data_IF_205149889166
#
_entry.id   IF_205149889166
#
_cell.length_a   1.000
_cell.length_b   1.000
_cell.length_c   1.000
_cell.angle_alpha   90.00
_cell.angle_beta   90.00
_cell.angle_gamma   90.00
#
_symmetry.space_group_name_H-M   'P 1'
#
loop_
_entity.id
_entity.type
_entity.pdbx_description
1 polymer ?
#
# COMPACT_ATOMS: atom_id res chain seq x y z
N UNK A 1 -7.18 1.32 9.62
CA UNK A 1 -7.40 1.02 10.99
C UNK A 1 -7.96 1.87 11.53
N UNK A 2 -9.44 1.27 11.82
CA UNK A 2 -10.14 2.37 12.64
C UNK A 2 -10.54 2.20 13.79
N UNK A 3 -10.18 3.26 15.16
CA UNK A 3 -9.79 2.80 16.17
C UNK A 3 -11.00 2.24 17.09
N UNK A 4 -12.08 2.85 16.47
CA UNK A 4 -13.31 1.94 17.21
C UNK A 4 -13.81 1.17 17.25
N UNK A 5 -13.25 0.84 15.65
CA UNK A 5 -13.55 -0.92 15.31
C UNK A 5 -12.39 -2.21 15.73
N UNK A 6 -11.14 -1.87 15.51
CA UNK A 6 -10.28 -2.66 16.32
C UNK A 6 -10.24 -4.00 15.72
N UNK A 7 -10.54 -4.49 14.72
CA UNK A 7 -10.88 -6.03 14.44
C UNK A 7 -9.25 -6.31 13.78
N UNK A 8 -8.30 -5.78 13.25
CA UNK A 8 -7.49 -6.37 12.47
C UNK A 8 -6.59 -5.04 12.48
N UNK A 9 -5.51 -5.13 12.78
CA UNK A 9 -4.12 -4.32 12.95
C UNK A 9 -2.93 -4.96 11.92
N UNK A 10 -1.89 -4.06 11.54
CA UNK A 10 -0.94 -4.01 10.82
C UNK A 10 -0.06 -4.88 12.29
N UNK A 11 0.72 -5.68 11.72
CA UNK A 11 2.48 -5.98 12.70
C UNK A 11 2.85 -4.75 13.21
N UNK A 12 2.67 -5.11 14.36
CA UNK A 12 4.04 -4.03 15.40
C UNK A 12 5.20 -4.05 14.82
N UNK A 13 6.11 -3.25 14.45
CA UNK A 13 7.05 -3.17 14.14
C UNK A 13 8.15 -1.91 14.91
N UNK A 14 8.92 -2.09 15.45
CA UNK A 14 9.72 -1.26 16.09
C UNK A 14 10.22 -0.04 15.06
N UNK A 15 9.61 1.31 15.78
CA UNK A 15 9.89 2.67 14.58
C UNK A 15 9.25 2.54 13.47
N UNK A 16 8.12 1.70 13.23
CA UNK A 16 7.35 2.01 11.91
C UNK A 16 5.42 1.79 12.59
N UNK A 17 5.16 2.93 11.84
CA UNK A 17 3.51 3.25 11.85
C UNK A 17 3.05 4.37 13.23
N UNK A 18 4.07 4.57 13.84
CA UNK A 18 4.15 5.44 15.15
C UNK A 18 4.23 6.61 15.62
N UNK A 19 3.87 7.26 15.58
CA UNK A 19 4.03 8.94 15.73
C UNK A 19 4.84 8.95 17.17
N UNK A 20 5.81 10.50 16.89
CA UNK A 20 7.01 10.34 17.79
C UNK A 20 6.68 11.53 18.96
N UNK A 21 4.94 12.15 18.43
CA UNK A 21 4.04 13.13 19.82
C UNK A 21 2.73 12.42 20.55
N UNK A 22 1.89 10.71 19.69
CA UNK A 22 1.49 10.29 20.41
C UNK A 22 1.86 8.40 20.75
N UNK A 23 2.55 8.17 21.70
CA UNK A 23 2.92 6.97 21.76
C UNK A 23 1.81 5.68 21.28
N UNK A 24 0.38 6.30 21.52
CA UNK A 24 -0.77 4.89 21.23
C UNK A 24 -1.26 4.78 19.84
N UNK A 25 -0.93 5.74 18.62
CA UNK A 25 -1.04 5.92 17.66
C UNK A 25 -0.47 4.96 16.56
N UNK A 26 -1.04 4.32 15.78
CA UNK A 26 -0.54 3.07 15.15
C UNK A 26 -1.52 2.94 14.08
N UNK A 27 -0.46 4.13 13.10
CA UNK A 27 -1.44 3.97 11.71
C UNK A 27 -0.82 2.98 10.87
N UNK A 28 -1.71 2.07 10.17
CA UNK A 28 -1.12 1.01 8.94
C UNK A 28 -0.88 1.51 7.52
N UNK A 29 0.57 2.07 7.92
CA UNK A 29 1.42 2.18 7.06
C UNK A 29 1.59 1.75 5.79
N UNK A 30 2.00 -0.07 6.00
CA UNK A 30 1.88 -0.73 4.93
C UNK A 30 1.11 -1.01 4.50
N UNK A 31 -0.16 -1.05 4.72
CA UNK A 31 -1.90 -0.73 3.93
C UNK A 31 -1.90 0.45 2.91
N UNK A 32 -1.64 1.89 3.68
CA UNK A 32 -0.71 3.00 3.12
C UNK A 32 -0.39 2.90 1.68
N UNK A 33 0.95 2.11 1.83
CA UNK A 33 1.67 2.29 0.37
C UNK A 33 0.99 0.83 -0.16
N UNK A 34 1.14 -0.21 0.19
CA UNK A 34 -0.28 -0.74 -0.59
C UNK A 34 -1.00 -0.45 -1.53
N UNK A 35 -2.50 0.51 -0.99
CA UNK A 35 -2.97 1.49 -1.91
C UNK A 35 -2.47 2.30 -2.93
N UNK A 36 -1.60 3.13 -2.24
CA UNK A 36 -0.44 4.16 -3.07
C UNK A 36 -0.17 3.32 -4.49
N UNK A 37 0.49 2.29 -4.37
CA UNK A 37 0.74 1.46 -5.01
C UNK A 37 0.01 1.60 -6.26
N UNK A 38 -1.08 0.43 -6.15
CA UNK A 38 -2.27 0.10 -6.72
C UNK A 38 -2.84 1.29 -7.25
N UNK A 39 -3.34 2.24 -6.35
CA UNK A 39 -3.86 3.71 -6.75
C UNK A 39 -2.81 3.87 -8.47
N UNK A 40 -1.91 4.02 -8.16
CA UNK A 40 -1.04 3.97 -9.54
C UNK A 40 -0.60 3.11 -10.58
N UNK A 41 -0.52 1.67 -10.36
CA UNK A 41 -0.49 0.87 -11.26
C UNK A 41 -1.13 1.26 -12.55
N UNK A 42 -2.53 1.52 -12.74
CA UNK A 42 -3.35 1.63 -13.94
C UNK A 42 -2.39 2.75 -14.59
N UNK A 43 -2.13 3.71 -14.33
CA UNK A 43 -1.79 4.93 -15.06
C UNK A 43 -0.64 4.58 -15.43
N UNK A 44 1.00 3.53 -15.01
CA UNK A 44 1.73 3.04 -15.37
C UNK A 44 1.48 1.92 -16.48
N UNK A 45 0.45 1.13 -16.45
CA UNK A 45 0.08 -0.16 -17.09
C UNK A 45 -0.45 1.08 -18.54
N UNK A 46 -1.28 1.87 -18.47
CA UNK A 46 -1.57 2.71 -19.65
C UNK A 46 -0.71 2.97 -20.56
N UNK A 47 0.35 3.79 -20.13
CA UNK A 47 1.75 4.24 -20.51
C UNK A 47 2.47 3.16 -21.03
N UNK A 48 2.49 1.43 -20.31
CA UNK A 48 3.28 0.98 -21.25
C UNK A 48 2.97 0.57 -22.27
N UNK A 49 1.12 0.24 -21.92
CA UNK A 49 0.18 -0.37 -23.02
C UNK A 49 0.14 0.72 -24.33
N UNK A 50 0.31 2.00 -24.28
CA UNK A 50 0.64 2.88 -25.50
C UNK A 50 1.85 3.07 -26.12
N UNK A 51 3.07 2.26 -25.48
CA UNK A 51 4.88 2.36 -25.70
C UNK A 51 4.71 0.91 -26.73
N UNK A 52 3.52 -0.23 -26.45
CA UNK A 52 3.63 -1.18 -27.57
C UNK A 52 3.73 -0.55 -29.14
N UNK A 53 2.84 0.26 -29.32
CA UNK A 53 3.17 1.50 -30.69
C UNK A 53 4.68 1.58 -31.08
N UNK A 54 5.18 1.09 -31.87
CA UNK A 54 6.53 1.05 -31.77
C UNK A 54 6.72 0.89 -33.95
N UNK A 55 6.98 2.55 -34.43
CA UNK A 55 6.99 2.80 -35.55
C UNK A 55 8.32 2.00 -36.17
N UNK A 56 8.30 1.43 -37.29
CA UNK A 56 9.39 0.98 -38.14
C UNK A 56 10.17 0.23 -37.23
N UNK A 57 11.38 -0.17 -37.45
CA UNK A 57 12.70 -1.14 -36.61
C UNK A 57 12.69 -0.75 -35.44
N UNK A 58 12.43 1.04 -34.41
CA UNK A 58 12.41 1.45 -33.63
C UNK A 58 11.70 2.75 -33.61
N UNK A 59 10.79 3.10 -32.41
CA UNK A 59 10.15 4.34 -32.37
C UNK A 59 10.99 4.69 -31.09
N UNK A 60 11.20 6.32 -31.83
CA UNK A 60 11.20 7.59 -30.92
C UNK A 60 10.26 7.57 -29.95
N UNK A 61 10.59 7.99 -28.77
CA UNK A 61 9.36 8.50 -27.49
C UNK A 61 8.66 6.84 -26.70
N UNK A 62 8.37 6.01 -27.50
CA UNK A 62 8.11 4.56 -27.13
C UNK A 62 8.44 3.57 -26.29
N UNK A 63 10.25 3.67 -26.71
CA UNK A 63 10.79 2.78 -26.01
C UNK A 63 11.74 3.44 -24.75
N UNK A 64 12.00 4.64 -24.90
CA UNK A 64 12.36 5.75 -23.98
C UNK A 64 11.04 5.31 -22.81
N UNK A 65 9.86 5.15 -22.92
CA UNK A 65 9.34 5.74 -21.79
C UNK A 65 8.94 4.49 -21.17
N UNK A 66 9.25 3.51 -21.60
CA UNK A 66 9.43 2.14 -20.86
C UNK A 66 11.13 2.24 -19.87
N UNK A 67 11.74 3.32 -20.05
CA UNK A 67 13.18 2.89 -19.40
C UNK A 67 13.14 3.14 -17.22
N UNK A 68 11.50 4.12 -17.30
CA UNK A 68 11.05 4.35 -15.96
C UNK A 68 10.20 3.92 -15.56
N UNK A 69 9.02 3.45 -16.78
CA UNK A 69 7.87 3.01 -16.31
C UNK A 69 7.66 1.43 -15.88
N UNK A 70 8.11 0.77 -16.57
CA UNK A 70 8.37 -0.46 -16.42
C UNK A 70 8.64 -1.10 -15.27
N UNK A 71 10.35 -0.44 -14.35
CA UNK A 71 10.90 -0.12 -13.68
C UNK A 71 9.95 -0.32 -12.56
N UNK A 72 9.75 1.16 -12.55
CA UNK A 72 8.36 1.65 -10.90
C UNK A 72 7.38 0.60 -11.26
N UNK A 73 6.59 0.10 -12.32
CA UNK A 73 5.27 -0.51 -12.02
C UNK A 73 5.73 -2.03 -11.42
N UNK A 74 7.08 -2.63 -11.54
CA UNK A 74 8.21 -3.84 -11.22
C UNK A 74 7.89 -3.76 -9.59
N UNK A 75 8.27 -2.48 -9.28
CA UNK A 75 8.53 -2.10 -8.04
C UNK A 75 7.34 -1.43 -6.81
N UNK A 76 6.02 -1.65 -7.56
CA UNK A 76 5.11 -1.24 -6.69
C UNK A 76 4.83 0.41 -6.88
N UNK A 77 5.45 1.31 -8.19
CA UNK A 77 4.68 2.41 -7.80
C UNK A 77 5.78 3.08 -7.09
N UNK A 78 7.44 2.41 -6.57
CA UNK A 78 7.88 3.03 -5.94
C UNK A 78 9.05 3.33 -6.75
N UNK A 79 9.70 4.52 -7.77
CA UNK A 79 10.57 5.15 -8.24
C UNK A 79 12.20 4.44 -8.13
N UNK A 80 12.71 4.19 -8.74
CA UNK A 80 14.48 3.55 -8.69
C UNK A 80 15.07 3.82 -7.64
N UNK A 81 14.52 4.80 -7.15
CA UNK A 81 15.72 5.61 -5.94
C UNK A 81 14.95 5.31 -4.36
N UNK A 82 13.67 4.36 -4.38
CA UNK A 82 13.02 4.55 -3.07
C UNK A 82 13.78 2.89 -2.41
N UNK A 83 14.53 3.60 -0.87
CA UNK A 83 15.28 2.52 -0.40
C UNK A 83 14.03 0.91 -0.02
N UNK A 84 14.26 0.29 0.55
CA UNK A 84 13.86 -0.88 0.95
C UNK A 84 13.21 -0.70 2.15
N UNK A 85 11.65 0.00 2.08
CA UNK A 85 11.10 0.00 3.69
C UNK A 85 10.04 -1.37 3.90
N UNK A 86 10.93 -2.44 4.18
CA UNK A 86 10.35 -3.45 4.57
C UNK A 86 9.51 -4.15 3.55
N UNK A 87 10.11 -5.17 3.36
CA UNK A 87 9.56 -6.77 2.50
C UNK A 87 8.56 -6.83 4.32
N UNK A 88 6.99 -6.78 3.70
CA UNK A 88 5.74 -7.54 4.52
C UNK A 88 6.47 -8.85 4.33
N UNK A 89 6.95 -9.61 5.21
CA UNK A 89 6.77 -11.25 5.00
C UNK A 89 5.66 -11.40 5.52
N UNK A 90 4.52 -12.25 5.00
CA UNK A 90 3.38 -12.31 5.44
C UNK A 90 3.38 -13.40 6.50
N UNK A 91 3.58 -12.53 7.67
CA UNK A 91 3.16 -12.77 9.00
C UNK A 91 1.76 -12.12 9.02
N UNK A 92 0.81 -13.29 9.71
CA UNK A 92 -0.79 -12.49 9.18
C UNK A 92 -1.03 -11.41 9.97
N UNK A 93 -1.62 -10.43 10.00
CA UNK A 93 -2.27 -9.21 10.60
C UNK A 93 -2.49 -9.54 11.88
N UNK A 94 -2.35 -9.45 12.92
CA UNK A 94 -2.80 -10.05 14.52
C UNK A 94 -3.98 -8.91 14.52
N UNK A 95 -4.83 -10.41 14.79
CA UNK A 95 -6.03 -9.82 15.52
C UNK A 95 -6.31 -9.39 16.83
N UNK A 96 -6.61 -7.93 16.63
CA UNK A 96 -6.53 -6.57 17.91
C UNK A 96 -7.38 -6.91 18.96
N UNK A 97 -8.63 -7.70 18.90
CA UNK A 97 -9.89 -7.82 19.60
C UNK A 97 -10.32 -8.78 19.93
N UNK A 98 -9.93 -9.99 20.96
CA UNK A 98 -11.32 -10.60 21.30
C UNK A 98 -11.96 -10.45 22.47
N UNK A 99 -12.20 -8.96 22.88
CA UNK A 99 -12.88 -8.75 24.14
C UNK A 99 -13.97 -7.72 24.22
N UNK A 100 -14.22 -7.05 23.03
CA UNK A 100 -14.76 -5.53 22.93
C UNK A 100 -16.42 -5.91 21.83
N UNK A 101 -15.80 -7.03 21.40
CA UNK A 101 -17.46 -7.72 20.65
C UNK A 101 -18.66 -7.61 21.48
N UNK A 102 -18.83 -7.54 22.94
CA UNK A 102 -20.08 -7.63 23.73
C UNK A 102 -20.88 -6.15 24.19
N UNK A 103 -20.36 -4.86 23.61
CA UNK A 103 -20.91 -3.98 23.43
C UNK A 103 -21.52 -3.65 22.58
N UNK A 104 -22.70 -3.64 21.97
CA UNK A 104 -23.71 -3.23 21.25
C UNK A 104 -24.61 -2.10 21.70
N UNK A 105 -24.56 -1.11 21.44
CA UNK A 105 -25.86 -0.15 22.29
C UNK A 105 -27.10 -0.06 22.07
N UNK A 106 -27.05 -0.87 20.95
CA UNK A 106 -28.36 -1.05 20.36
C UNK A 106 -29.53 -2.14 20.95
N UNK A 107 -29.48 -2.64 21.50
CA UNK A 107 -30.19 -4.56 21.80
C UNK A 107 -31.16 -3.60 23.03
N UNK A 108 -31.18 -2.50 23.67
CA UNK A 108 -32.22 -2.31 25.34
C UNK A 108 -33.38 -1.68 25.22
N UNK A 109 -33.83 -1.10 23.55
CA UNK A 109 -35.28 -0.91 22.98
C UNK A 109 -35.93 -2.11 22.22
N UNK A 110 -36.92 -2.68 23.40
CA UNK A 110 -37.50 -3.59 23.69
C UNK A 110 -38.59 -3.44 24.83
#
# INVERSE_FOLDING_TARGET
MQTEVAEVGEPVVEGRGGSSTMPHKRNPVACAAILTAAQRTPGLMATLYASQLQQHERALGGWQAEWETLPELITGGRGVGAKRGAGARHAGFPAENARRSRYHPWADYG
#
